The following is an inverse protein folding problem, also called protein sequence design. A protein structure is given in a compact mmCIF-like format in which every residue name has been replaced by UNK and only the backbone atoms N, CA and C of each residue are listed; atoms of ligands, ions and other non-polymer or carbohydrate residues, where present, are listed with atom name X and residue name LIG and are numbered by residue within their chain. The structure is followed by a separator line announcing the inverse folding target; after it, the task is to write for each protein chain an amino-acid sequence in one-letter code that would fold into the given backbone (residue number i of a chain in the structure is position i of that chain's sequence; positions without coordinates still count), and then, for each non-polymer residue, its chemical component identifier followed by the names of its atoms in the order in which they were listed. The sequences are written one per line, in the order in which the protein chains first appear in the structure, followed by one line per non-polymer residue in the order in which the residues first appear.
data_IF_908704839506
#
_entry.id   IF_908704839506
#
_cell.length_a   1.000
_cell.length_b   1.000
_cell.length_c   1.000
_cell.angle_alpha   90.00
_cell.angle_beta   90.00
_cell.angle_gamma   90.00
#
_symmetry.space_group_name_H-M   'P 1'
#
loop_
_entity.id
_entity.type
_entity.pdbx_description
1 polymer ?
#
# COMPACT_ATOMS: atom_id res chain seq x y z
N UNK A 1 -27.35 1.27 -15.28
CA UNK A 1 -26.40 0.62 -15.62
C UNK A 1 -25.07 0.82 -15.95
N UNK A 2 -24.67 1.97 -17.42
CA UNK A 2 -23.73 2.04 -17.62
C UNK A 2 -22.62 2.50 -17.06
N UNK A 3 -23.03 3.90 -15.94
CA UNK A 3 -22.69 4.97 -15.17
C UNK A 3 -22.16 3.88 -13.63
N UNK A 4 -22.75 2.98 -13.30
CA UNK A 4 -23.02 1.86 -12.06
C UNK A 4 -21.94 1.20 -12.23
N UNK A 5 -21.76 0.47 -13.89
CA UNK A 5 -20.74 -0.67 -14.07
C UNK A 5 -19.66 0.49 -14.18
N UNK A 6 -19.50 1.32 -14.48
CA UNK A 6 -18.43 2.37 -14.93
C UNK A 6 -17.68 2.58 -13.61
N UNK A 7 -18.50 3.15 -12.11
CA UNK A 7 -17.91 2.77 -10.93
C UNK A 7 -17.53 1.62 -10.68
N UNK A 8 -17.91 0.79 -11.24
CA UNK A 8 -18.04 -0.51 -10.14
C UNK A 8 -16.73 -1.11 -10.46
N UNK A 9 -16.36 -0.60 -11.90
CA UNK A 9 -14.94 -1.68 -12.88
C UNK A 9 -13.51 -0.33 -12.09
N UNK A 10 -13.74 1.17 -11.96
CA UNK A 10 -13.08 2.09 -11.05
C UNK A 10 -12.74 1.54 -9.31
N UNK A 11 -14.01 1.64 -8.67
CA UNK A 11 -13.33 0.62 -7.65
C UNK A 11 -12.81 -0.43 -7.53
N UNK A 12 -13.07 -1.64 -8.50
CA UNK A 12 -12.00 -2.99 -8.67
C UNK A 12 -10.92 -2.61 -8.82
N UNK A 13 -10.79 -1.63 -9.79
CA UNK A 13 -9.16 -1.40 -10.17
C UNK A 13 -8.51 -0.82 -9.14
N UNK A 14 -8.82 0.37 -8.91
CA UNK A 14 -8.24 0.72 -7.29
C UNK A 14 -8.25 -0.52 -5.89
N UNK A 15 -9.26 -1.40 -5.67
CA UNK A 15 -8.84 -2.69 -4.81
C UNK A 15 -8.19 -3.58 -5.19
N UNK A 16 -7.62 -3.92 -6.15
CA UNK A 16 -6.21 -4.45 -6.56
C UNK A 16 -5.11 -3.56 -6.82
N UNK A 17 -4.74 -2.73 -6.95
CA UNK A 17 -4.08 -1.27 -6.95
C UNK A 17 -3.77 -1.48 -5.53
N UNK A 18 -4.69 -1.20 -4.80
CA UNK A 18 -4.52 -1.11 -3.15
C UNK A 18 -3.88 -2.39 -2.12
N UNK A 19 -4.42 -3.50 -2.94
CA UNK A 19 -3.81 -5.10 -2.45
C UNK A 19 -2.53 -5.19 -3.10
N UNK A 20 -2.36 -5.20 -4.22
CA UNK A 20 -0.21 -5.28 -4.97
C UNK A 20 0.36 -4.56 -4.41
N UNK A 21 -0.15 -3.18 -3.95
CA UNK A 21 0.99 -2.94 -3.23
C UNK A 21 0.97 -2.65 -2.03
N UNK A 22 -0.19 -2.80 -1.11
CA UNK A 22 0.19 -3.95 0.30
C UNK A 22 1.03 -4.91 0.47
N UNK A 23 0.77 -5.93 -0.92
CA UNK A 23 2.17 -6.83 -0.48
C UNK A 23 3.30 -6.69 -1.25
N UNK A 24 3.47 -5.31 -1.64
CA UNK A 24 5.06 -4.83 -2.25
C UNK A 24 5.12 -4.33 -0.86
N UNK A 25 4.64 -4.13 -0.33
CA UNK A 25 5.12 -3.32 0.91
C UNK A 25 5.65 -4.35 2.30
N UNK A 26 4.61 -5.23 2.50
CA UNK A 26 5.12 -6.65 3.04
C UNK A 26 6.15 -7.64 2.50
N UNK A 27 6.27 -7.58 1.21
CA UNK A 27 7.48 -8.43 1.10
C UNK A 27 8.49 -7.54 0.99
N UNK A 28 8.87 -6.37 1.46
CA UNK A 28 9.79 -5.42 1.47
C UNK A 28 10.13 -5.18 2.73
N UNK A 29 9.08 -5.37 3.24
CA UNK A 29 9.56 -5.10 5.06
C UNK A 29 10.10 -6.59 5.72
N UNK A 30 9.51 -7.35 4.92
CA UNK A 30 10.18 -9.02 5.37
C UNK A 30 11.54 -9.19 4.76
N UNK A 31 11.98 -8.61 4.02
CA UNK A 31 13.23 -8.16 3.21
C UNK A 31 13.67 -7.53 4.04
N UNK A 32 13.57 -6.42 4.47
CA UNK A 32 14.59 -5.47 5.45
C UNK A 32 14.60 -6.42 6.81
N UNK A 33 14.39 -7.20 7.32
CA UNK A 33 14.76 -7.93 8.10
C UNK A 33 15.20 -8.73 8.49
N UNK A 34 15.82 -9.19 7.07
CA UNK A 34 16.89 -10.43 6.99
C UNK A 34 18.02 -10.07 6.25
N UNK A 35 18.16 -8.98 6.38
CA UNK A 35 19.46 -8.31 5.88
C UNK A 35 19.75 -8.50 4.54
N UNK A 36 19.24 -8.19 3.32
CA UNK A 36 19.16 -8.34 1.98
C UNK A 36 20.33 -8.02 1.01
N UNK A 37 20.95 -8.83 0.08
CA UNK A 37 21.88 -8.03 -0.79
C UNK A 37 21.70 -6.83 -1.38
N UNK A 38 22.59 -5.59 -1.52
CA UNK A 38 21.82 -4.16 -1.71
C UNK A 38 22.52 -4.43 -3.16
N UNK A 39 22.87 -5.21 -4.08
CA UNK A 39 22.74 -5.01 -5.01
C UNK A 39 21.98 -6.00 -5.92
N UNK A 40 21.13 -6.98 -5.40
CA UNK A 40 20.10 -7.20 -6.46
C UNK A 40 19.45 -6.46 -6.49
N UNK A 41 18.87 -6.75 -7.90
CA UNK A 41 18.10 -5.94 -8.88
C UNK A 41 16.60 -6.02 -8.13
N UNK A 42 15.99 -6.97 -7.11
CA UNK A 42 14.74 -6.96 -6.93
C UNK A 42 14.37 -6.15 -5.63
N UNK A 43 15.55 -6.41 -4.84
CA UNK A 43 15.90 -5.54 -3.59
C UNK A 43 15.75 -3.91 -3.88
N UNK A 44 16.62 -3.57 -4.69
CA UNK A 44 16.46 -1.83 -5.40
C UNK A 44 15.50 -1.97 -5.47
N UNK A 45 14.32 -2.57 -6.61
CA UNK A 45 13.62 -2.38 -7.27
C UNK A 45 12.14 -2.06 -5.90
N UNK A 46 11.81 -2.90 -4.80
CA UNK A 46 11.25 -2.92 -3.88
C UNK A 46 11.45 -1.64 -2.94
N UNK A 47 12.71 -1.44 -3.07
CA UNK A 47 13.35 -0.19 -1.98
C UNK A 47 13.10 1.21 -2.95
N UNK A 48 12.74 1.17 -4.28
CA UNK A 48 12.38 2.39 -4.87
C UNK A 48 10.96 2.79 -4.92
N UNK A 49 10.08 1.21 -4.74
CA UNK A 49 8.73 1.48 -4.90
C UNK A 49 8.23 2.58 -3.15
N UNK A 50 8.67 1.45 -2.35
CA UNK A 50 8.42 1.64 -1.51
C UNK A 50 8.79 3.06 -0.47
N UNK A 51 10.30 3.67 -0.64
CA UNK A 51 10.72 4.31 0.04
C UNK A 51 10.30 5.63 -0.08
N UNK A 52 10.21 6.34 -1.12
CA UNK A 52 9.39 7.73 -1.12
C UNK A 52 7.76 7.87 -0.19
N UNK A 53 7.03 6.48 0.10
CA UNK A 53 5.97 6.54 0.96
C UNK A 53 6.41 6.64 2.21
N UNK A 54 7.83 5.81 2.85
CA UNK A 54 8.05 5.93 3.87
C UNK A 54 8.74 6.81 4.50
N UNK A 55 9.40 7.34 3.52
CA UNK A 55 9.85 8.70 3.78
C UNK A 55 8.92 9.76 4.30
N UNK A 56 8.09 9.45 3.34
CA UNK A 56 6.95 10.61 3.88
C UNK A 56 6.24 10.52 5.16
N UNK A 57 5.71 8.92 5.21
CA UNK A 57 5.55 8.58 6.76
C UNK A 57 6.63 9.04 7.99
N UNK A 58 7.50 8.77 7.42
CA UNK A 58 8.71 9.27 8.70
C UNK A 58 8.74 10.56 8.94
N UNK A 59 8.75 11.52 8.08
CA UNK A 59 8.99 13.20 8.02
C UNK A 59 7.28 13.37 8.92
N UNK A 60 6.40 12.79 8.89
CA UNK A 60 5.31 13.14 9.98
C UNK A 60 5.51 12.49 10.95
N UNK A 61 6.39 11.30 11.20
CA UNK A 61 5.76 10.75 12.72
C UNK A 61 6.96 9.99 12.69
N UNK A 62 8.42 10.25 13.74
CA UNK A 62 9.53 9.27 13.72
C UNK A 62 8.72 7.42 14.01
N UNK A 63 9.49 6.80 12.97
CA UNK A 63 9.20 5.61 12.85
C UNK A 63 10.16 4.35 13.08
N UNK A 64 11.38 5.09 13.28
CA UNK A 64 12.52 3.94 13.56
C UNK A 64 12.49 3.90 15.32
N UNK A 65 12.40 2.35 15.66
CA UNK A 65 12.76 2.36 17.61
C UNK A 65 13.51 1.43 17.57
N UNK A 66 14.71 1.78 17.76
CA UNK A 66 15.77 0.52 18.33
C UNK A 66 16.65 -0.10 17.07
N UNK A 67 16.28 0.33 15.82
CA UNK A 67 16.46 -0.02 14.83
C UNK A 67 15.92 -0.77 13.93
N UNK A 68 14.19 -0.84 14.40
CA UNK A 68 13.34 -1.35 13.98
C UNK A 68 12.51 -0.30 13.37
N UNK A 69 12.12 -0.38 11.99
CA UNK A 69 11.12 0.42 11.06
C UNK A 69 9.57 0.53 11.17
N UNK A 70 8.34 0.97 12.17
CA UNK A 70 7.52 0.60 11.72
C UNK A 70 6.45 1.65 10.81
N UNK A 71 6.86 1.92 9.63
CA UNK A 71 6.40 3.10 8.64
C UNK A 71 5.81 1.82 7.93
N UNK A 72 6.37 0.40 7.42
CA UNK A 72 5.68 -0.37 6.76
C UNK A 72 4.59 -1.01 7.61
N UNK A 73 4.02 -1.01 8.47
CA UNK A 73 3.10 -1.04 9.60
C UNK A 73 2.26 -0.30 9.13
N UNK A 74 2.55 1.17 9.65
CA UNK A 74 1.60 2.28 9.09
C UNK A 74 0.95 2.39 7.66
N UNK A 75 2.02 2.55 6.73
CA UNK A 75 1.64 2.13 5.42
C UNK A 75 0.80 1.06 5.00
N UNK A 76 0.54 -0.13 5.59
CA UNK A 76 -0.34 -1.33 5.67
C UNK A 76 -2.05 -0.87 6.21
N UNK A 77 -1.61 0.09 7.00
CA UNK A 77 -2.89 0.44 7.54
C UNK A 77 -3.53 1.51 7.12
N UNK A 78 -2.86 2.19 6.47
CA UNK A 78 -3.16 3.19 5.71
C UNK A 78 -3.96 2.54 4.42
N UNK A 79 -3.49 1.49 3.71
CA UNK A 79 -4.05 1.03 2.35
C UNK A 79 -4.92 -0.05 3.10
N UNK A 80 -5.41 -0.55 4.21
CA UNK A 80 -6.26 -0.88 4.74
C UNK A 80 -7.26 -0.15 4.89
N UNK A 81 -7.25 1.39 5.60
CA UNK A 81 -8.15 1.94 5.44
C UNK A 81 -8.50 2.48 4.03
N UNK A 82 -8.12 2.68 3.22
CA UNK A 82 -8.46 3.21 1.90
C UNK A 82 -9.22 2.65 1.19
N UNK A 83 -8.71 0.84 1.72
CA UNK A 83 -9.58 -0.30 0.97
C UNK A 83 -11.13 -0.22 1.21
N UNK A 84 -11.02 -0.26 3.05
CA UNK A 84 -12.29 -0.65 3.66
C UNK A 84 -13.33 0.68 3.45
N UNK A 85 -12.67 1.61 3.46
CA UNK A 85 -13.49 3.29 3.21
C UNK A 85 -13.40 3.83 2.02
N UNK A 86 -12.50 3.88 1.21
CA UNK A 86 -12.87 4.63 0.13
C UNK A 86 -13.73 3.14 -1.22
N UNK A 87 -12.58 2.32 -1.23
CA UNK A 87 -13.21 1.39 -2.45
C UNK A 87 -14.80 1.06 -2.10
N UNK A 88 -15.10 0.27 -1.06
CA UNK A 88 -16.15 0.19 -0.23
C UNK A 88 -17.18 0.83 -0.38
N UNK A 89 -16.99 2.58 -0.28
CA UNK A 89 -18.01 3.23 -0.48
C UNK A 89 -18.23 3.53 -2.26
N UNK A 90 -17.51 3.28 -2.89
CA UNK A 90 -18.15 3.35 -4.20
C UNK A 90 -18.21 1.88 -5.26
N UNK A 91 -18.08 1.02 -3.96
CA UNK A 91 -19.04 -0.32 -4.54
C UNK A 91 -20.56 -0.09 -3.95
N UNK A 92 -20.67 0.48 -2.78
CA UNK A 92 -22.04 1.07 -2.35
C UNK A 92 -22.62 1.72 -3.18
N UNK A 93 -21.76 2.87 -3.66
CA UNK A 93 -22.34 4.03 -4.47
C UNK A 93 -22.96 3.09 -6.18
N UNK A 94 -21.91 2.25 -6.94
CA UNK A 94 -22.19 1.89 -7.89
C UNK A 94 -23.54 0.70 -8.09
N UNK A 95 -23.67 -0.03 -6.12
CA UNK A 95 -24.90 -0.69 -6.67
C UNK A 95 -26.38 -0.28 -6.21
N UNK A 96 -25.91 1.36 -5.39
CA UNK A 96 -27.15 1.85 -5.31
C UNK A 96 -28.15 2.52 -6.68
N UNK A 97 -26.97 2.55 -7.61
CA UNK A 97 -27.50 3.29 -9.04
C UNK A 97 -28.21 2.46 -9.86
#
# INVERSE_FOLDING_TARGET
MIVSNLIFAIASILHFVLVGYMWVIIIAALISWVRPDPYNKLVQALYRLTEPVYAKIRSIVPTTFGGIDIAPVIVILIIQFLDLFVVRSLFGFAAAM
#
